data_IF_094666236814
#
_entry.id   IF_094666236814
#
_cell.length_a   1.000
_cell.length_b   1.000
_cell.length_c   1.000
_cell.angle_alpha   90.00
_cell.angle_beta   90.00
_cell.angle_gamma   90.00
#
_symmetry.space_group_name_H-M   'P 1'
#
loop_
_entity.id
_entity.type
_entity.pdbx_description
1 polymer ?
#
# COMPACT_ATOMS: atom_id res chain seq x y z
N UNK A 1 0.78 -3.09 17.28
CA UNK A 1 1.34 -1.56 16.49
C UNK A 1 1.26 -2.16 15.14
N UNK A 2 0.92 -0.89 14.59
CA UNK A 2 0.98 -0.38 13.25
C UNK A 2 2.34 -0.34 12.45
N UNK A 3 2.26 -0.80 11.11
CA UNK A 3 3.97 -0.13 10.44
C UNK A 3 3.01 0.68 9.41
N UNK A 4 3.77 1.33 8.81
CA UNK A 4 3.63 2.29 7.46
C UNK A 4 4.47 1.46 6.67
N UNK A 5 3.62 1.17 5.40
CA UNK A 5 4.57 0.67 4.11
C UNK A 5 4.64 1.08 2.82
N UNK A 6 5.06 2.22 2.04
CA UNK A 6 4.87 2.31 0.42
C UNK A 6 5.23 1.82 -0.44
N UNK A 7 5.94 0.49 -0.39
CA UNK A 7 5.68 -0.18 -1.44
C UNK A 7 5.21 -1.82 -1.24
N UNK A 8 3.46 -2.09 -1.27
CA UNK A 8 3.35 -3.40 -1.44
C UNK A 8 4.34 -4.34 -1.59
N UNK A 9 4.81 -4.33 -1.96
CA UNK A 9 6.00 -5.41 -2.49
C UNK A 9 6.57 -6.06 -1.77
N UNK A 10 7.24 -4.93 -0.85
CA UNK A 10 7.74 -5.06 0.23
C UNK A 10 7.05 -5.63 1.59
N UNK A 11 6.03 -6.04 1.41
CA UNK A 11 5.26 -6.49 2.66
C UNK A 11 5.66 -8.19 2.78
N UNK A 12 5.88 -8.84 1.89
CA UNK A 12 6.66 -10.16 2.01
C UNK A 12 7.71 -10.48 2.75
N UNK A 13 8.45 -9.05 2.71
CA UNK A 13 10.18 -9.05 3.19
C UNK A 13 9.99 -8.81 4.62
N UNK A 14 9.25 -7.77 4.32
CA UNK A 14 9.15 -7.24 5.69
C UNK A 14 8.32 -8.04 6.88
N UNK A 15 7.35 -8.79 6.43
CA UNK A 15 6.59 -9.50 7.47
C UNK A 15 6.80 -11.12 6.94
N UNK A 16 7.86 -11.39 6.79
CA UNK A 16 8.51 -13.34 6.35
C UNK A 16 6.99 -13.98 7.52
N UNK A 17 7.07 -14.12 8.58
CA UNK A 17 6.13 -14.75 9.73
C UNK A 17 4.78 -14.13 9.78
N UNK A 18 4.19 -13.65 9.14
CA UNK A 18 3.14 -13.23 9.12
C UNK A 18 2.27 -14.52 8.86
N UNK A 19 0.89 -14.86 9.21
CA UNK A 19 0.48 -15.55 8.62
C UNK A 19 -1.45 -15.29 9.19
N UNK A 20 -2.17 -16.56 8.52
CA UNK A 20 -3.48 -16.52 9.34
C UNK A 20 -3.90 -16.61 10.65
N UNK A 21 -2.82 -16.81 11.47
CA UNK A 21 -3.10 -16.93 12.37
C UNK A 21 -1.85 -16.29 13.19
N UNK A 22 -1.26 -15.58 12.66
CA UNK A 22 -0.67 -14.44 13.20
C UNK A 22 -0.55 -13.04 12.15
N UNK A 23 -1.37 -12.61 11.86
CA UNK A 23 -2.03 -11.00 11.61
C UNK A 23 -1.07 -10.08 11.98
N UNK A 24 -0.53 -9.11 11.10
CA UNK A 24 0.21 -8.05 11.36
C UNK A 24 -0.48 -6.76 10.52
N UNK A 25 -1.25 -5.94 11.83
CA UNK A 25 -1.62 -4.71 11.11
C UNK A 25 -1.11 -3.73 10.48
N UNK A 26 -1.36 -3.24 9.43
CA UNK A 26 0.02 -2.76 8.57
C UNK A 26 -1.23 -1.51 7.99
N UNK A 27 -0.39 -0.26 7.76
CA UNK A 27 -0.51 0.79 7.05
C UNK A 27 -0.12 1.08 5.54
N UNK A 28 -0.66 0.62 4.62
CA UNK A 28 -0.18 1.27 3.04
C UNK A 28 -0.55 2.30 2.85
N UNK A 29 0.43 3.48 1.82
CA UNK A 29 0.30 4.43 1.07
C UNK A 29 0.40 3.88 0.04
N UNK A 30 -0.75 4.11 -0.64
CA UNK A 30 -0.68 3.50 -2.63
C UNK A 30 -1.45 4.45 -3.26
N UNK A 31 -1.04 4.33 -4.69
CA UNK A 31 -2.21 5.10 -5.81
C UNK A 31 -2.72 4.15 -6.29
N UNK A 32 -4.18 4.66 -6.56
CA UNK A 32 -5.15 3.47 -7.36
C UNK A 32 -4.54 3.78 -8.63
N UNK A 33 -4.83 2.37 -9.11
CA UNK A 33 -4.92 2.24 -10.85
C UNK A 33 -6.40 2.39 -11.05
N UNK A 34 -7.21 0.96 -10.65
CA UNK A 34 -8.52 1.04 -11.16
C UNK A 34 -9.42 0.64 -10.24
N UNK A 35 -10.76 0.31 -10.29
CA UNK A 35 -11.27 -0.48 -8.80
C UNK A 35 -12.13 -1.46 -10.10
N UNK A 36 -12.18 -2.50 -9.90
CA UNK A 36 -12.96 -3.52 -10.43
C UNK A 36 -14.54 -3.73 -9.38
N UNK A 37 -15.70 -3.15 -10.33
CA UNK A 37 -16.79 -3.24 -9.12
C UNK A 37 -17.60 -4.67 -9.21
N UNK A 38 -17.28 -5.39 -10.02
CA UNK A 38 -17.84 -6.69 -10.22
C UNK A 38 -17.20 -7.20 -8.87
N UNK A 39 -16.01 -7.17 -8.47
CA UNK A 39 -15.47 -7.90 -7.52
C UNK A 39 -15.32 -7.39 -6.32
N UNK A 40 -15.35 -5.93 -6.26
CA UNK A 40 -14.93 -5.30 -5.31
C UNK A 40 -13.40 -4.75 -5.13
N UNK A 41 -12.61 -5.34 -6.12
CA UNK A 41 -11.28 -5.07 -5.76
C UNK A 41 -10.68 -3.57 -6.45
N UNK A 42 -9.92 -2.99 -5.37
CA UNK A 42 -9.17 -2.02 -5.70
C UNK A 42 -7.57 -2.28 -6.28
N UNK A 43 -7.11 -2.15 -7.54
CA UNK A 43 -6.03 -2.19 -8.05
C UNK A 43 -4.70 -0.79 -7.66
N UNK A 44 -4.22 -1.35 -6.93
CA UNK A 44 -3.22 0.11 -6.01
C UNK A 44 -1.95 -0.15 -6.74
N UNK A 45 -1.20 0.50 -6.63
CA UNK A 45 0.53 0.68 -7.27
C UNK A 45 1.10 1.65 -5.80
N UNK A 46 2.47 1.10 -5.86
CA UNK A 46 3.27 2.01 -5.18
C UNK A 46 3.39 3.94 -5.79
N UNK A 47 3.55 4.81 -4.77
CA UNK A 47 3.43 5.89 -5.44
C UNK A 47 4.63 6.44 -6.16
N UNK A 48 5.03 7.03 -7.42
CA UNK A 48 5.54 7.32 -8.28
C UNK A 48 6.90 7.90 -8.12
N UNK A 49 7.23 8.68 -6.75
CA UNK A 49 8.02 9.53 -6.33
C UNK A 49 8.57 8.12 -5.05
N UNK A 50 8.22 7.19 -4.71
CA UNK A 50 8.75 6.43 -3.85
C UNK A 50 10.18 4.96 -4.35
N UNK A 51 11.19 4.69 -3.57
CA UNK A 51 12.09 3.55 -3.95
C UNK A 51 11.00 2.45 -4.10
N UNK A 52 11.90 1.77 -5.30
CA UNK A 52 11.41 0.29 -5.33
C UNK A 52 11.65 -0.55 -4.39
N UNK A 53 11.80 -1.69 -3.83
CA UNK A 53 12.24 -2.99 -3.03
C UNK A 53 12.89 -3.87 -4.00
N UNK A 54 12.33 -3.89 -5.77
CA UNK A 54 12.72 -4.76 -6.35
C UNK A 54 14.60 -4.31 -6.55
N UNK A 55 15.26 -5.52 -6.20
CA UNK A 55 16.58 -5.87 -6.58
C UNK A 55 16.41 -6.45 -7.88
N UNK A 56 16.53 -5.87 -9.05
CA UNK A 56 16.77 -6.18 -10.30
C UNK A 56 17.97 -6.77 -10.55
N UNK A 57 18.43 -7.84 -10.66
CA UNK A 57 19.91 -8.21 -10.62
C UNK A 57 20.45 -8.06 -12.13
N UNK A 58 19.24 -7.83 -13.43
CA UNK A 58 19.99 -7.60 -14.98
C UNK A 58 19.41 -6.12 -15.03
N UNK A 59 20.22 -5.61 -15.68
CA UNK A 59 20.60 -3.37 -15.96
C UNK A 59 19.46 -3.57 -17.29
N UNK A 60 18.45 -4.76 -17.43
CA UNK A 60 17.01 -4.10 -18.73
C UNK A 60 16.13 -4.76 -18.58
N UNK A 61 15.70 -4.17 -17.11
CA UNK A 61 13.82 -4.97 -16.90
C UNK A 61 13.34 -3.43 -16.85
N UNK A 62 12.83 -3.00 -17.78
CA UNK A 62 11.45 -2.16 -18.44
C UNK A 62 10.83 -2.61 -16.66
N UNK A 63 10.67 -1.16 -15.86
CA UNK A 63 9.98 -1.88 -14.49
C UNK A 63 8.58 -1.35 -14.36
N UNK A 64 8.55 -2.93 -14.23
CA UNK A 64 7.08 -3.74 -14.45
C UNK A 64 6.45 -2.78 -12.68
N UNK A 65 5.39 -1.82 -13.64
CA UNK A 65 4.42 -1.49 -12.52
C UNK A 65 3.67 -2.17 -11.69
N UNK A 66 4.19 -2.77 -10.54
CA UNK A 66 3.98 -3.49 -9.65
C UNK A 66 2.43 -2.84 -9.43
N UNK A 67 1.31 -4.13 -9.93
CA UNK A 67 -0.35 -4.25 -9.09
C UNK A 67 -0.25 -5.05 -8.09
N UNK A 68 -1.23 -4.16 -6.90
CA UNK A 68 -1.62 -5.03 -5.92
C UNK A 68 -3.09 -4.89 -5.92
N UNK A 69 -3.10 -6.34 -5.77
CA UNK A 69 -4.99 -6.38 -5.62
C UNK A 69 -5.68 -6.66 -4.65
N UNK A 70 -6.26 -5.41 -3.94
CA UNK A 70 -7.15 -5.33 -2.56
C UNK A 70 -8.53 -5.80 -2.81
N UNK A 71 -9.08 -6.39 -2.00
CA UNK A 71 -10.46 -6.84 -1.89
C UNK A 71 -10.63 -6.01 -0.91
N UNK A 72 -11.92 -4.84 -1.19
CA UNK A 72 -12.70 -3.82 -0.26
C UNK A 72 -14.23 -4.20 0.10
N UNK A 73 -14.25 -4.93 -0.57
CA UNK A 73 -15.63 -5.69 0.05
C UNK A 73 -16.59 -5.39 1.19
N UNK A 74 -15.56 -5.77 2.19
CA UNK A 74 -15.82 -5.50 3.38
C UNK A 74 -16.07 -3.88 3.81
N UNK A 75 -15.63 -2.71 3.02
CA UNK A 75 -15.53 -1.33 2.89
C UNK A 75 -16.62 -0.53 2.59
N UNK A 76 -17.25 -1.40 1.56
CA UNK A 76 -17.93 -0.51 0.40
C UNK A 76 -18.98 0.14 1.15
N UNK A 77 -19.46 0.35 2.19
CA UNK A 77 -20.27 1.49 3.08
C UNK A 77 -19.34 2.71 3.16
N UNK A 78 -17.95 2.69 3.67
CA UNK A 78 -17.15 3.54 4.27
C UNK A 78 -16.42 4.20 2.62
N UNK A 79 -16.66 3.69 1.45
CA UNK A 79 -15.45 3.83 0.16
C UNK A 79 -16.63 5.10 -0.32
N UNK A 80 -16.19 5.99 -0.56
CA UNK A 80 -16.38 7.24 -1.60
C UNK A 80 -15.97 6.83 -2.89
N UNK A 81 -16.79 7.50 -4.04
CA UNK A 81 -16.17 7.61 -5.47
C UNK A 81 -15.01 8.11 -5.36
N UNK A 82 -14.20 9.16 -4.68
CA UNK A 82 -12.87 9.81 -4.87
C UNK A 82 -11.83 8.66 -4.34
N UNK A 83 -11.99 7.16 -3.28
CA UNK A 83 -11.22 6.33 -3.41
C UNK A 83 -11.18 5.39 -4.60
N UNK A 84 -11.97 5.47 -5.27
CA UNK A 84 -12.44 4.52 -6.59
C UNK A 84 -11.39 5.09 -7.64
N UNK A 85 -11.81 6.34 -7.46
CA UNK A 85 -11.13 7.26 -8.55
C UNK A 85 -9.32 6.84 -9.10
N UNK A 86 -9.26 6.61 -10.62
CA UNK A 86 -7.57 6.46 -11.17
C UNK A 86 -6.36 7.36 -10.22
N UNK A 87 -5.64 7.50 -9.79
CA UNK A 87 -4.50 8.49 -9.48
C UNK A 87 -4.82 8.73 -8.31
N UNK A 88 -5.62 8.80 -6.94
CA UNK A 88 -5.91 8.68 -6.07
C UNK A 88 -5.00 8.06 -5.29
N UNK A 89 -4.49 8.93 -4.22
CA UNK A 89 -3.51 8.68 -3.17
C UNK A 89 -4.80 8.02 -2.35
N UNK A 90 -3.81 6.64 -1.64
CA UNK A 90 -4.88 6.23 -0.25
C UNK A 90 -4.30 5.67 0.77
N UNK A 91 -4.60 6.03 2.08
CA UNK A 91 -3.98 5.95 3.50
C UNK A 91 -5.57 4.35 3.30
N UNK A 92 -4.37 2.77 3.01
CA UNK A 92 -4.71 1.91 3.51
C UNK A 92 -4.78 0.99 4.87
N UNK A 93 -5.64 0.60 5.75
CA UNK A 93 -5.29 -0.05 7.38
C UNK A 93 -6.18 -0.86 7.03
N UNK A 94 -5.35 -2.05 7.36
CA UNK A 94 -5.54 -3.63 7.35
C UNK A 94 -4.79 -4.40 7.88
N UNK A 95 -5.26 -5.88 7.94
CA UNK A 95 -4.27 -7.08 8.68
C UNK A 95 -4.09 -7.82 7.37
N UNK A 96 -2.66 -8.14 7.35
CA UNK A 96 -1.44 -8.56 6.42
C UNK A 96 -1.57 -10.01 7.17
N UNK A 97 -1.67 -10.82 6.38
CA UNK A 97 -1.96 -12.14 6.80
C UNK A 97 -0.88 -13.39 6.32
N UNK A 98 -0.03 -12.83 5.05
CA UNK A 98 1.34 -13.07 5.02
C UNK A 98 1.11 -13.58 3.30
N UNK A 99 0.21 -13.45 3.03
CA UNK A 99 -0.71 -13.69 1.52
C UNK A 99 -1.27 -12.42 1.05
N UNK A 100 -2.38 -11.86 1.79
CA UNK A 100 -3.32 -10.49 1.39
C UNK A 100 -3.42 -9.43 2.62
N UNK A 101 -4.12 -8.37 2.29
CA UNK A 101 -4.39 -7.45 3.59
C UNK A 101 -5.94 -7.74 3.40
N UNK A 102 -6.49 -8.03 4.69
CA UNK A 102 -8.06 -7.62 4.92
C UNK A 102 -8.28 -6.44 5.26
N UNK A 103 -8.68 -5.47 4.48
CA UNK A 103 -8.62 -3.83 4.98
C UNK A 103 -9.65 -3.44 5.96
N UNK A 104 -9.71 -2.55 7.13
CA UNK A 104 -10.49 -2.29 7.83
C UNK A 104 -10.77 -0.65 7.67
N UNK A 105 -9.90 0.05 7.15
CA UNK A 105 -9.98 1.47 6.85
C UNK A 105 -9.57 2.20 5.66
N UNK A 106 -10.38 2.68 4.95
CA UNK A 106 -9.45 3.20 3.39
C UNK A 106 -9.83 4.23 3.71
N UNK A 107 -9.07 5.93 2.97
CA UNK A 107 -9.47 7.33 3.15
C UNK A 107 -8.41 7.51 2.44
N UNK A 108 -8.77 9.24 1.30
CA UNK A 108 -7.97 9.61 0.29
C UNK A 108 -7.19 10.32 0.84
N UNK A 109 -5.54 10.77 0.57
CA UNK A 109 -4.62 11.77 1.11
C UNK A 109 -4.32 12.44 -0.40
N UNK A 110 -4.86 14.01 0.05
CA UNK A 110 -4.49 15.01 -0.98
C UNK A 110 -3.01 14.16 -1.36
N UNK A 111 -2.61 14.82 -2.30
CA UNK A 111 -1.41 14.53 -3.49
C UNK A 111 -0.28 15.41 -2.82
N UNK A 112 -0.60 17.08 -2.16
CA UNK A 112 0.34 17.58 -1.85
C UNK A 112 0.97 17.87 -0.82
N UNK A 113 0.88 16.23 -0.06
CA UNK A 113 1.70 15.50 0.84
C UNK A 113 3.29 14.93 0.23
N UNK A 114 2.79 14.33 -1.20
CA UNK A 114 3.50 14.18 -2.10
C UNK A 114 4.95 15.34 -2.73
N UNK A 115 4.22 16.89 -2.76
CA UNK A 115 5.11 18.08 -4.05
C UNK A 115 6.50 18.51 -3.01
N UNK A 116 6.88 17.57 -1.91
CA UNK A 116 7.92 17.73 -0.81
C UNK A 116 8.84 16.48 -1.46
N UNK A 117 9.78 16.70 -1.82
CA UNK A 117 11.16 15.83 -1.34
C UNK A 117 11.22 15.06 0.26
N UNK A 118 11.37 16.45 0.73
CA UNK A 118 11.26 16.38 2.19
C UNK A 118 10.37 15.62 2.65
N UNK A 119 9.23 15.63 2.46
CA UNK A 119 8.31 14.96 3.42
C UNK A 119 7.90 13.07 2.69
N UNK A 120 8.23 12.98 1.44
CA UNK A 120 8.50 11.66 0.70
C UNK A 120 9.76 11.26 2.07
N UNK A 121 11.05 11.92 1.58
CA UNK A 121 12.55 11.02 2.53
C UNK A 121 11.82 11.09 3.71
N UNK A 122 10.93 11.64 4.89
CA UNK A 122 10.73 11.69 6.10
C UNK A 122 9.74 10.48 5.94
N UNK A 123 8.09 10.47 4.97
CA UNK A 123 8.05 9.16 5.29
C UNK A 123 8.80 7.91 5.02
N UNK A 124 9.63 7.98 4.13
CA UNK A 124 10.57 6.68 3.82
C UNK A 124 11.46 6.53 5.07
N UNK A 125 12.04 7.18 6.04
CA UNK A 125 12.44 7.55 7.22
C UNK A 125 11.51 6.73 8.32
N UNK A 126 10.19 7.07 8.19
CA UNK A 126 9.24 6.07 8.90
C UNK A 126 9.03 5.17 8.83
N UNK A 127 9.47 4.37 7.88
CA UNK A 127 8.83 3.10 7.31
C UNK A 127 10.23 2.44 8.24
N UNK A 128 11.60 2.88 8.03
CA UNK A 128 12.68 2.52 8.85
C UNK A 128 12.50 1.85 10.29
N UNK A 129 11.44 3.00 10.58
CA UNK A 129 11.70 2.97 12.30
C UNK A 129 11.08 1.20 13.23
N UNK A 130 11.97 1.16 13.87
CA UNK A 130 10.95 -0.01 14.77
C UNK A 130 9.74 -0.04 15.01
N UNK A 131 8.41 -0.97 14.39
CA UNK A 131 7.72 -0.52 15.95
C UNK A 131 7.82 -0.79 17.20
N UNK A 132 7.88 0.34 17.69
CA UNK A 132 7.65 0.67 19.53
C UNK A 132 6.73 0.16 20.37
N UNK A 133 7.39 -1.20 20.89
CA UNK A 133 6.60 -2.14 21.87
C UNK A 133 5.61 -1.40 22.47
#
# INVERSE_FOLDING_TARGET
MTKLIVDPDALKLEFPRASESRSVRVRLLVQVIEYDDANANLVVRKLPNFPSTSISLDDFSLEQESRYVINVFGLLSNINTEITDPGCIISLVGYYNGDKIHPIECYPISANILNSKRHVDHLVEMTKMKPID
#
